data_IF_854135174282
#
_entry.id   IF_854135174282
#
_cell.length_a   1.000
_cell.length_b   1.000
_cell.length_c   1.000
_cell.angle_alpha   90.00
_cell.angle_beta   90.00
_cell.angle_gamma   90.00
#
_symmetry.space_group_name_H-M   'P 1'
#
loop_
_entity.id
_entity.type
_entity.pdbx_description
1 polymer ?
#
# COMPACT_ATOMS: atom_id res chain seq x y z
N UNK A 1 -25.94 -8.33 8.77
CA UNK A 1 -24.58 -9.39 8.24
C UNK A 1 -24.77 -9.35 6.81
N UNK A 2 -24.03 -9.20 5.83
CA UNK A 2 -23.59 -9.26 4.90
C UNK A 2 -24.25 -10.55 3.99
N UNK A 3 -24.91 -10.65 3.24
CA UNK A 3 -24.96 -11.90 2.25
C UNK A 3 -23.75 -11.51 1.18
N UNK A 4 -22.94 -12.31 1.50
CA UNK A 4 -21.61 -12.69 0.42
C UNK A 4 -21.76 -13.16 -0.79
N UNK A 5 -22.60 -14.24 -0.66
CA UNK A 5 -22.79 -14.89 -2.23
C UNK A 5 -23.29 -13.88 -3.26
N UNK A 6 -25.02 -13.65 -2.44
CA UNK A 6 -25.56 -12.41 -3.21
C UNK A 6 -24.70 -11.49 -3.68
N UNK A 7 -24.17 -10.73 -2.44
CA UNK A 7 -22.89 -9.55 -2.80
C UNK A 7 -22.39 -10.10 -3.97
N UNK A 8 -21.48 -10.81 -4.19
CA UNK A 8 -20.61 -11.60 -5.24
C UNK A 8 -21.27 -11.69 -6.84
N UNK A 9 -22.66 -12.26 -6.97
CA UNK A 9 -23.54 -12.49 -7.42
C UNK A 9 -23.55 -10.84 -8.74
N UNK A 10 -24.10 -10.32 -7.47
CA UNK A 10 -24.56 -8.77 -8.05
C UNK A 10 -23.46 -8.10 -8.19
N UNK A 11 -22.77 -8.35 -7.31
CA UNK A 11 -21.32 -7.67 -8.06
C UNK A 11 -21.12 -7.71 -9.37
N UNK A 12 -20.57 -9.72 -9.95
CA UNK A 12 -19.94 -9.44 -11.11
C UNK A 12 -21.26 -9.29 -11.89
N UNK A 13 -22.34 -9.34 -11.43
CA UNK A 13 -23.79 -9.05 -12.46
C UNK A 13 -23.30 -7.31 -13.07
N UNK A 14 -23.07 -6.71 -11.81
CA UNK A 14 -22.62 -5.07 -12.09
C UNK A 14 -22.00 -5.06 -13.15
N UNK A 15 -20.62 -5.79 -12.92
CA UNK A 15 -19.10 -5.63 -14.06
C UNK A 15 -20.08 -5.86 -15.19
N UNK A 16 -20.55 -7.26 -15.58
CA UNK A 16 -20.98 -7.83 -16.64
C UNK A 16 -21.42 -6.32 -17.40
N UNK A 17 -22.84 -6.12 -17.14
CA UNK A 17 -23.87 -5.22 -17.40
C UNK A 17 -22.96 -3.93 -17.79
N UNK A 18 -22.35 -3.33 -17.06
CA UNK A 18 -21.58 -2.45 -17.27
C UNK A 18 -20.39 -2.65 -18.42
N UNK A 19 -19.91 -3.03 -18.61
CA UNK A 19 -18.40 -3.26 -19.29
C UNK A 19 -18.89 -4.00 -20.59
N UNK A 20 -19.63 -5.11 -20.81
CA UNK A 20 -20.39 -5.62 -21.82
C UNK A 20 -19.06 -6.17 -22.68
N UNK A 21 -19.03 -6.04 -23.91
CA UNK A 21 -18.01 -6.56 -24.63
C UNK A 21 -17.08 -5.56 -24.63
N UNK A 22 -16.83 -4.48 -23.78
CA UNK A 22 -15.50 -3.93 -23.96
C UNK A 22 -14.21 -4.31 -22.73
N UNK A 23 -13.02 -3.79 -22.61
CA UNK A 23 -11.93 -4.31 -21.79
C UNK A 23 -12.25 -3.06 -20.92
N UNK A 24 -11.49 -3.51 -19.52
CA UNK A 24 -11.45 -2.96 -18.20
C UNK A 24 -10.16 -3.18 -18.13
N UNK A 25 -9.45 -2.29 -17.23
CA UNK A 25 -8.15 -2.00 -16.49
C UNK A 25 -8.46 -2.10 -15.07
N UNK A 26 -7.76 -2.15 -13.95
CA UNK A 26 -7.46 -2.06 -13.00
C UNK A 26 -5.79 -2.22 -12.28
N UNK A 27 -6.17 -1.01 -11.28
CA UNK A 27 -4.53 -0.73 -10.44
C UNK A 27 -5.01 -1.48 -9.47
N UNK A 28 -3.73 -2.75 -9.27
CA UNK A 28 -3.61 -3.64 -8.28
C UNK A 28 -2.56 -3.24 -7.04
N UNK A 29 -2.96 -2.43 -6.38
CA UNK A 29 -2.10 -1.44 -5.62
C UNK A 29 -1.23 -3.11 -4.22
N UNK A 30 -2.07 -4.19 -4.42
CA UNK A 30 -1.98 -5.60 -3.21
C UNK A 30 -2.65 -5.22 -2.26
N UNK A 31 -2.98 -4.17 -2.24
CA UNK A 31 -4.59 -3.70 -1.15
C UNK A 31 -5.42 -4.75 -1.42
N UNK A 32 -6.19 -5.19 0.28
CA UNK A 32 -7.21 -6.07 -0.26
C UNK A 32 -8.51 -4.86 -0.92
N UNK A 33 -8.70 -4.06 -0.74
CA UNK A 33 -9.78 -3.30 -1.75
C UNK A 33 -9.28 -3.87 -3.11
N UNK A 34 -8.27 -3.46 -4.06
CA UNK A 34 -7.92 -3.64 -4.86
C UNK A 34 -8.39 -5.17 -5.64
N UNK A 35 -7.53 -6.07 -4.83
CA UNK A 35 -7.12 -7.61 -5.09
C UNK A 35 -8.82 -8.38 -4.95
N UNK A 36 -9.32 -7.60 -4.04
CA UNK A 36 -10.87 -8.09 -4.26
C UNK A 36 -11.81 -7.75 -5.75
N UNK A 37 -11.62 -6.58 -6.06
CA UNK A 37 -12.10 -6.33 -6.90
C UNK A 37 -11.41 -6.78 -8.60
N UNK A 38 -10.46 -6.77 -8.59
CA UNK A 38 -9.49 -7.57 -9.48
C UNK A 38 -10.25 -9.31 -9.41
N UNK A 39 -10.59 -10.20 -8.52
CA UNK A 39 -11.15 -11.17 -8.75
C UNK A 39 -12.57 -11.01 -9.40
N UNK A 40 -13.18 -10.00 -8.61
CA UNK A 40 -14.30 -10.13 -8.78
C UNK A 40 -14.88 -10.07 -10.13
N UNK A 41 -13.87 -8.55 -10.78
CA UNK A 41 -13.92 -8.38 -12.66
C UNK A 41 -13.16 -9.72 -13.46
N UNK A 42 -12.43 -9.93 -12.79
CA UNK A 42 -11.75 -11.42 -13.49
C UNK A 42 -13.05 -12.49 -13.63
N UNK A 43 -13.86 -12.92 -12.54
CA UNK A 43 -15.14 -14.12 -12.58
C UNK A 43 -16.16 -12.98 -13.60
N UNK A 44 -16.22 -11.87 -13.87
CA UNK A 44 -17.36 -11.00 -14.90
C UNK A 44 -16.56 -10.99 -16.15
N UNK A 45 -15.40 -10.65 -16.51
CA UNK A 45 -14.93 -10.46 -17.49
C UNK A 45 -13.87 -11.30 -18.24
N UNK A 46 -13.54 -12.19 -17.57
CA UNK A 46 -12.47 -13.03 -17.78
C UNK A 46 -10.86 -12.05 -18.57
N UNK A 47 -10.27 -12.92 -19.29
CA UNK A 47 -9.50 -11.85 -20.23
C UNK A 47 -9.52 -10.46 -20.91
N UNK A 48 -10.45 -9.96 -20.48
CA UNK A 48 -10.71 -8.67 -21.02
C UNK A 48 -10.63 -7.55 -19.96
N UNK A 49 -10.17 -8.23 -18.52
CA UNK A 49 -9.84 -7.30 -17.26
C UNK A 49 -8.12 -7.68 -18.01
N UNK A 50 -7.58 -6.27 -17.46
CA UNK A 50 -5.99 -5.82 -17.38
C UNK A 50 -5.43 -5.41 -15.93
N UNK A 51 -5.61 -6.27 -14.80
CA UNK A 51 -4.59 -5.78 -13.58
C UNK A 51 -3.42 -5.23 -13.76
N UNK A 52 -2.87 -4.14 -13.69
CA UNK A 52 -1.91 -3.62 -13.34
C UNK A 52 -1.06 -3.32 -12.61
N UNK A 53 -0.07 -3.81 -11.89
CA UNK A 53 0.90 -3.67 -10.71
C UNK A 53 1.86 -3.06 -11.47
N UNK A 54 2.37 -1.59 -11.03
CA UNK A 54 3.90 -1.10 -10.54
C UNK A 54 4.66 -1.03 -9.34
N UNK A 55 5.64 -1.88 -9.80
CA UNK A 55 6.46 -1.85 -9.16
C UNK A 55 7.30 -0.52 -9.34
N UNK A 56 7.41 -0.02 -8.05
CA UNK A 56 7.83 1.14 -7.80
C UNK A 56 9.05 1.48 -7.10
N UNK A 57 9.48 0.14 -6.89
CA UNK A 57 10.56 -0.06 -5.40
C UNK A 57 10.60 0.16 -4.29
N UNK A 58 9.05 1.06 -3.78
CA UNK A 58 8.87 1.88 -3.05
C UNK A 58 7.94 0.58 -1.89
N UNK A 59 7.85 -0.84 -2.23
CA UNK A 59 7.19 -1.51 -1.81
C UNK A 59 7.77 -2.43 -0.61
N UNK A 60 6.41 -3.27 0.01
CA UNK A 60 7.26 -4.01 1.09
C UNK A 60 7.96 -4.90 0.65
N UNK A 61 9.00 -5.92 1.08
CA UNK A 61 9.40 -6.99 1.34
C UNK A 61 8.67 -8.33 0.25
N UNK A 62 8.93 -8.72 -0.57
CA UNK A 62 8.20 -9.90 -1.63
C UNK A 62 6.77 -9.57 -2.32
N UNK A 63 6.41 -8.48 -2.09
CA UNK A 63 5.25 -7.91 -2.23
C UNK A 63 5.15 -8.20 -4.15
N UNK A 64 6.11 -8.21 -5.05
CA UNK A 64 5.73 -8.04 -5.67
C UNK A 64 5.84 -9.37 -6.80
N UNK A 65 6.53 -10.41 -5.95
CA UNK A 65 6.37 -11.69 -5.98
C UNK A 65 5.18 -12.51 -5.55
N UNK A 66 4.19 -12.23 -4.24
CA UNK A 66 3.16 -12.38 -4.16
C UNK A 66 2.15 -11.87 -5.13
N UNK A 67 1.91 -10.83 -5.58
CA UNK A 67 1.01 -10.03 -6.82
C UNK A 67 1.15 -11.19 -7.69
N UNK A 68 2.37 -11.71 -8.18
CA UNK A 68 2.50 -12.55 -9.49
C UNK A 68 1.98 -14.19 -9.05
N UNK A 69 2.10 -14.86 -8.11
CA UNK A 69 1.71 -15.66 -7.47
C UNK A 69 0.30 -15.98 -7.47
N UNK A 70 -0.13 -14.77 -6.69
CA UNK A 70 -1.93 -14.51 -6.70
C UNK A 70 -2.62 -14.49 -7.94
N UNK A 71 -2.31 -13.45 -8.94
CA UNK A 71 -2.89 -12.56 -9.81
C UNK A 71 -2.37 -13.00 -11.57
N UNK A 72 -0.86 -13.49 -11.24
CA UNK A 72 -0.44 -14.05 -12.13
C UNK A 72 -0.90 -14.89 -13.42
N UNK A 73 -2.06 -15.90 -13.33
CA UNK A 73 -2.89 -16.08 -14.55
C UNK A 73 -4.00 -15.08 -14.67
N UNK A 74 -4.33 -13.89 -14.14
CA UNK A 74 -5.44 -12.85 -14.47
C UNK A 74 -4.90 -11.87 -15.41
N UNK A 75 -4.02 -12.43 -16.86
CA UNK A 75 -3.70 -11.43 -18.04
C UNK A 75 -3.00 -9.99 -16.93
N UNK A 76 -2.10 -10.11 -15.75
CA UNK A 76 -1.42 -9.17 -15.19
C UNK A 76 -0.36 -8.73 -15.91
N UNK A 77 -0.65 -7.28 -15.91
CA UNK A 77 0.73 -6.44 -16.07
C UNK A 77 1.46 -6.13 -15.19
N UNK A 78 2.25 -6.41 -14.99
CA UNK A 78 3.84 -5.80 -13.98
C UNK A 78 4.34 -5.11 -14.86
N UNK A 79 4.48 -3.55 -13.88
CA UNK A 79 5.34 -2.74 -14.75
C UNK A 79 6.81 -2.76 -13.49
N UNK A 80 8.02 -2.91 -14.19
CA UNK A 80 9.14 -2.49 -13.34
C UNK A 80 9.52 -1.22 -13.71
N UNK A 81 9.08 -0.23 -12.71
CA UNK A 81 9.36 1.31 -12.99
C UNK A 81 10.21 1.67 -11.70
N UNK A 82 10.87 1.09 -11.05
CA UNK A 82 11.68 1.17 -9.95
C UNK A 82 12.71 2.53 -10.48
N UNK A 83 13.48 1.98 -11.27
CA UNK A 83 14.70 3.54 -11.68
C UNK A 83 14.19 4.45 -12.21
N UNK A 84 12.59 4.70 -12.44
CA UNK A 84 11.70 6.21 -12.62
C UNK A 84 11.94 6.42 -11.61
N UNK A 85 10.93 5.79 -10.44
CA UNK A 85 10.62 6.63 -9.30
C UNK A 85 11.45 7.27 -8.42
N UNK A 86 12.78 6.51 -8.22
CA UNK A 86 13.94 6.70 -7.49
C UNK A 86 14.66 7.84 -8.64
N UNK A 87 14.91 8.16 -9.92
CA UNK A 87 15.20 9.37 -10.45
C UNK A 87 14.57 10.17 -10.32
N UNK A 88 13.11 10.55 -10.42
CA UNK A 88 11.97 11.21 -9.74
C UNK A 88 11.74 11.97 -8.45
N UNK A 89 12.37 11.04 -7.34
CA UNK A 89 12.62 11.32 -6.05
C UNK A 89 13.70 12.02 -5.75
N UNK A 90 14.36 12.22 -6.83
CA UNK A 90 15.94 12.62 -6.82
C UNK A 90 15.98 13.82 -5.82
N UNK A 91 16.73 14.14 -4.79
CA UNK A 91 16.81 15.64 -4.10
C UNK A 91 15.74 16.40 -3.37
N UNK A 92 14.53 15.34 -3.77
CA UNK A 92 13.02 15.84 -2.97
C UNK A 92 13.33 15.10 -1.52
N UNK A 93 12.99 16.00 -0.39
CA UNK A 93 12.87 15.98 0.87
C UNK A 93 11.32 16.04 1.70
N UNK A 94 10.57 17.23 0.72
CA UNK A 94 9.53 17.50 1.26
C UNK A 94 8.28 16.29 1.25
N UNK A 95 7.86 16.10 2.25
CA UNK A 95 6.69 15.02 2.20
C UNK A 95 5.67 14.71 1.38
N UNK A 96 5.38 16.00 0.69
CA UNK A 96 4.30 16.50 0.14
C UNK A 96 4.19 16.55 -1.81
N UNK A 97 5.97 17.26 -1.66
CA UNK A 97 6.33 16.69 -3.05
C UNK A 97 6.78 15.28 -3.49
N UNK A 98 6.97 14.63 -2.31
CA UNK A 98 7.03 13.17 -2.83
C UNK A 98 5.65 12.35 -3.18
N UNK A 99 5.25 12.63 -2.15
CA UNK A 99 3.38 12.28 -2.17
C UNK A 99 3.06 12.95 -3.81
N UNK A 100 3.37 13.79 -3.86
CA UNK A 100 2.65 14.01 -5.29
C UNK A 100 3.55 13.68 -6.62
N UNK A 101 5.10 13.67 -6.06
CA UNK A 101 5.50 13.15 -7.38
C UNK A 101 5.49 11.49 -8.10
N UNK A 102 5.37 10.76 -6.37
CA UNK A 102 5.15 9.38 -6.55
C UNK A 102 3.37 9.22 -7.12
N UNK A 103 2.85 10.07 -7.10
CA UNK A 103 1.09 9.85 -7.50
C UNK A 103 1.26 10.30 -9.34
N UNK A 104 2.01 11.26 -9.60
CA UNK A 104 1.58 11.45 -11.06
C UNK A 104 2.22 10.72 -11.80
N UNK A 105 3.59 10.17 -10.92
CA UNK A 105 4.45 9.49 -11.90
C UNK A 105 3.40 7.68 -12.37
N UNK A 106 3.23 7.16 -10.94
CA UNK A 106 2.10 6.00 -11.00
C UNK A 106 0.87 6.21 -12.08
N UNK A 107 0.13 7.27 -11.85
CA UNK A 107 -0.94 7.83 -13.19
C UNK A 107 -0.65 7.91 -14.38
N UNK A 108 0.51 8.44 -15.09
CA UNK A 108 1.25 8.45 -15.85
C UNK A 108 1.25 7.20 -16.74
N UNK A 109 2.30 6.54 -15.80
CA UNK A 109 2.85 4.85 -16.20
C UNK A 109 1.10 4.03 -16.43
N UNK A 110 0.52 3.94 -15.28
CA UNK A 110 -1.35 3.66 -15.51
C UNK A 110 -1.81 4.39 -16.95
N UNK A 111 -1.97 5.20 -17.36
CA UNK A 111 -2.98 5.96 -18.43
C UNK A 111 -2.29 5.32 -19.21
N UNK A 112 -0.58 4.98 -19.54
CA UNK A 112 -0.02 4.63 -20.52
C UNK A 112 -0.23 3.32 -21.09
N UNK A 113 -0.70 2.19 -19.70
CA UNK A 113 -0.82 1.07 -20.34
C UNK A 113 -2.59 1.10 -20.46
N UNK A 114 -3.02 2.12 -19.89
CA UNK A 114 -4.73 1.96 -20.42
C UNK A 114 -4.51 2.05 -21.80
N UNK A 115 -4.24 3.14 -22.05
CA UNK A 115 -4.28 2.95 -24.01
C UNK A 115 -3.30 1.94 -24.78
N UNK A 116 -2.27 1.71 -24.34
CA UNK A 116 -1.68 0.30 -25.06
C UNK A 116 -2.50 -0.92 -24.85
N UNK A 117 -3.29 -1.09 -23.75
CA UNK A 117 -4.60 -1.79 -23.70
C UNK A 117 -5.86 -2.04 -24.43
N UNK A 118 -5.87 -0.46 -24.70
CA UNK A 118 -7.48 -0.01 -25.35
C UNK A 118 -8.56 -0.02 -24.54
N UNK A 119 -7.85 0.12 -23.25
CA UNK A 119 -9.03 0.20 -22.29
C UNK A 119 -10.21 0.96 -22.08
N UNK A 120 -11.59 0.30 -22.23
CA UNK A 120 -12.79 1.10 -21.87
C UNK A 120 -13.62 1.51 -20.62
N UNK A 121 -13.15 0.79 -19.49
CA UNK A 121 -13.54 1.28 -18.97
C UNK A 121 -12.91 0.68 -17.36
N UNK A 122 -12.71 1.77 -16.53
CA UNK A 122 -11.57 1.95 -15.17
C UNK A 122 -13.23 0.67 -13.96
N UNK A 123 -11.46 -0.08 -13.33
CA UNK A 123 -12.33 -0.80 -12.12
C UNK A 123 -11.72 0.13 -11.48
N UNK A 124 -12.48 0.24 -9.88
CA UNK A 124 -12.20 0.84 -8.88
C UNK A 124 -12.42 0.51 -7.50
N UNK A 125 -11.76 0.31 -6.51
CA UNK A 125 -11.78 -0.22 -5.29
C UNK A 125 -11.93 0.40 -4.40
N UNK A 126 -12.96 1.55 -4.68
CA UNK A 126 -13.39 2.48 -3.80
C UNK A 126 -14.52 1.98 -2.84
N UNK A 127 -14.52 2.02 -1.41
CA UNK A 127 -15.29 1.39 -0.40
C UNK A 127 -16.07 2.50 0.40
N UNK A 128 -17.21 2.34 1.49
CA UNK A 128 -17.86 3.59 1.68
C UNK A 128 -17.58 4.58 2.28
N UNK A 129 -16.42 4.20 3.44
CA UNK A 129 -15.77 5.75 3.87
C UNK A 129 -15.14 6.76 2.47
N UNK A 130 -14.37 6.04 1.87
CA UNK A 130 -13.68 6.89 0.62
C UNK A 130 -14.92 7.60 0.05
N UNK A 131 -16.56 7.27 -0.52
CA UNK A 131 -17.18 7.98 -0.72
C UNK A 131 -17.59 8.90 -0.02
N UNK A 132 -18.10 9.35 1.15
CA UNK A 132 -18.22 9.63 2.55
C UNK A 132 -17.25 11.24 2.70
N UNK A 133 -15.84 10.32 2.71
CA UNK A 133 -14.86 11.57 2.63
C UNK A 133 -14.75 12.34 1.34
N UNK A 134 -15.20 11.86 0.13
CA UNK A 134 -15.15 12.69 -1.15
C UNK A 134 -16.50 13.88 -0.83
N UNK A 135 -17.43 13.37 -0.62
CA UNK A 135 -18.78 14.17 -0.49
C UNK A 135 -18.65 15.34 0.16
N UNK A 136 -17.63 15.48 1.49
CA UNK A 136 -16.95 16.93 1.83
C UNK A 136 -16.08 17.44 1.74
N UNK A 137 -15.66 17.38 0.21
CA UNK A 137 -14.43 17.95 -0.41
C UNK A 137 -14.75 17.86 -1.97
N UNK A 138 -15.32 18.32 -2.70
CA UNK A 138 -15.50 18.39 -4.46
C UNK A 138 -14.23 17.41 -4.59
N UNK A 139 -15.27 16.48 -5.17
CA UNK A 139 -14.43 15.82 -6.53
C UNK A 139 -14.91 14.37 -7.39
N UNK A 140 -15.96 15.02 -8.26
CA UNK A 140 -15.92 14.15 -9.60
C UNK A 140 -14.88 13.56 -10.40
N UNK A 141 -13.95 13.62 -9.83
CA UNK A 141 -12.96 13.02 -10.87
C UNK A 141 -12.47 11.22 -10.46
N UNK A 142 -12.22 10.71 -11.28
CA UNK A 142 -11.91 9.43 -11.93
C UNK A 142 -10.24 9.33 -11.04
N UNK A 143 -10.09 8.96 -9.77
CA UNK A 143 -8.58 9.42 -9.55
C UNK A 143 -8.00 7.06 -9.29
N UNK A 144 -6.75 7.54 -9.63
CA UNK A 144 -5.89 6.19 -9.24
C UNK A 144 -4.63 6.48 -8.18
N UNK A 145 -4.84 6.03 -7.40
CA UNK A 145 -3.83 6.35 -6.28
C UNK A 145 -4.54 7.64 -5.67
N UNK A 146 -5.33 8.16 -5.72
CA UNK A 146 -5.63 9.41 -4.83
C UNK A 146 -5.38 10.69 -6.05
N UNK A 147 -4.83 10.41 -7.38
CA UNK A 147 -4.82 11.21 -8.23
C UNK A 147 -5.44 11.03 -9.38
N UNK A 148 -5.95 12.77 -10.29
CA UNK A 148 -6.86 12.47 -11.16
C UNK A 148 -6.20 11.82 -12.27
N UNK A 149 -7.04 10.63 -13.30
CA UNK A 149 -6.80 10.08 -14.30
C UNK A 149 -7.09 11.30 -15.17
N UNK A 150 -6.56 11.70 -16.63
CA UNK A 150 -6.75 12.17 -17.88
C UNK A 150 -7.05 11.31 -18.72
N UNK A 151 -7.36 10.22 -18.57
CA UNK A 151 -7.47 9.09 -19.45
C UNK A 151 -8.70 8.77 -20.29
N UNK A 152 -9.40 8.90 -20.75
CA UNK A 152 -11.04 8.92 -21.52
C UNK A 152 -11.67 7.21 -21.04
N UNK A 153 -12.32 7.23 -20.16
CA UNK A 153 -12.58 5.97 -19.99
C UNK A 153 -14.13 6.30 -20.54
N UNK A 154 -14.92 4.94 -20.72
CA UNK A 154 -16.83 5.44 -20.89
C UNK A 154 -17.23 5.36 -19.29
N UNK A 155 -16.78 4.82 -18.48
CA UNK A 155 -17.43 4.94 -17.33
C UNK A 155 -16.17 3.66 -16.56
N UNK A 156 -16.81 4.37 -15.14
CA UNK A 156 -15.56 3.87 -13.79
C UNK A 156 -16.87 2.70 -13.37
N UNK A 157 -16.09 1.85 -12.84
CA UNK A 157 -17.10 0.48 -12.19
C UNK A 157 -16.89 0.56 -10.80
N UNK A 158 -16.99 0.70 -9.79
CA UNK A 158 -16.47 0.35 -8.32
C UNK A 158 -17.42 -0.69 -7.13
N UNK A 159 -17.21 -1.47 -7.66
CA UNK A 159 -18.58 -2.95 -6.88
C UNK A 159 -17.87 -2.89 -5.73
N UNK A 160 -17.38 -1.84 -4.72
CA UNK A 160 -17.59 -2.33 -3.57
C UNK A 160 -17.60 -1.64 -2.74
N UNK A 161 -18.53 -0.22 -3.43
CA UNK A 161 -18.75 1.14 -2.93
C UNK A 161 -19.90 1.25 -1.61
N UNK A 162 -20.44 0.25 -1.19
CA UNK A 162 -21.47 0.08 -0.08
C UNK A 162 -20.61 -0.82 0.76
N UNK A 163 -19.37 -1.29 0.58
CA UNK A 163 -18.88 -2.36 1.67
C UNK A 163 -17.73 -1.14 2.72
N UNK A 164 -17.75 -1.37 4.03
CA UNK A 164 -16.78 -1.16 5.06
C UNK A 164 -15.45 -2.26 4.62
N UNK A 165 -14.56 -1.72 5.64
CA UNK A 165 -13.63 -2.37 5.17
C UNK A 165 -13.37 -3.85 5.57
N UNK A 166 -14.21 -4.07 6.65
CA UNK A 166 -14.14 -5.34 7.42
C UNK A 166 -15.20 -6.24 6.42
N UNK A 167 -16.25 -5.58 6.10
CA UNK A 167 -17.12 -6.52 5.02
C UNK A 167 -16.04 -7.12 3.71
N UNK A 168 -15.26 -5.97 2.93
CA UNK A 168 -14.10 -6.15 2.31
C UNK A 168 -13.61 -7.47 2.50
N UNK A 169 -12.84 -7.50 3.76
CA UNK A 169 -11.96 -8.52 4.18
C UNK A 169 -13.13 -9.64 4.28
N UNK A 170 -14.51 -9.68 4.76
CA UNK A 170 -14.93 -11.00 4.83
C UNK A 170 -15.14 -11.80 3.03
N UNK A 171 -15.39 -10.67 2.27
CA UNK A 171 -15.62 -10.73 0.87
C UNK A 171 -14.00 -11.19 0.44
N UNK A 172 -12.86 -10.75 0.71
CA UNK A 172 -11.94 -11.93 0.44
C UNK A 172 -11.43 -12.66 0.80
N UNK A 173 -12.10 -13.16 1.90
CA UNK A 173 -11.81 -14.76 2.43
C UNK A 173 -12.67 -15.68 2.01
N UNK A 174 -13.96 -15.12 1.55
CA UNK A 174 -15.02 -16.03 0.82
C UNK A 174 -14.28 -16.50 -0.57
N UNK A 175 -13.60 -15.32 -1.36
CA UNK A 175 -13.00 -15.32 -2.71
C UNK A 175 -11.53 -16.36 -2.62
N UNK A 176 -11.31 -17.11 -1.05
CA UNK A 176 -10.15 -17.78 -1.16
C UNK A 176 -8.66 -16.36 -1.49
N UNK A 177 -8.29 -15.54 -1.27
CA UNK A 177 -7.70 -14.44 -1.22
C UNK A 177 -6.71 -14.78 -0.04
N UNK A 178 -5.59 -14.96 -0.37
CA UNK A 178 -4.17 -15.15 1.00
C UNK A 178 -4.65 -14.47 1.98
N UNK A 179 -4.30 -14.76 3.70
CA UNK A 179 -4.02 -13.86 4.39
C UNK A 179 -3.54 -12.66 4.42
N UNK A 180 -1.96 -12.52 3.54
CA UNK A 180 -1.36 -11.72 3.84
C UNK A 180 -1.98 -10.38 3.04
N UNK A 181 -2.86 -11.09 2.20
CA UNK A 181 -3.74 -9.68 1.00
C UNK A 181 -5.52 -9.45 2.49
N UNK A 182 -6.11 -10.56 2.33
CA UNK A 182 -6.85 -10.35 3.35
C UNK A 182 -7.08 -9.56 4.50
N UNK A 183 -6.12 -10.10 5.66
CA UNK A 183 -5.90 -9.20 6.89
C UNK A 183 -4.06 -8.21 6.88
N UNK A 184 -4.34 -7.97 5.30
CA UNK A 184 -3.08 -6.83 5.66
C UNK A 184 -3.43 -5.42 5.79
N UNK A 185 -2.00 -4.78 6.48
CA UNK A 185 -2.29 -3.84 7.21
C UNK A 185 -1.87 -2.66 6.46
N UNK A 186 -2.72 -1.48 6.92
CA UNK A 186 -2.74 -0.08 5.76
C UNK A 186 -1.32 0.14 5.33
N UNK A 187 -1.19 0.48 3.86
CA UNK A 187 -0.03 0.89 3.41
C UNK A 187 -0.05 2.35 2.83
N UNK A 188 0.73 3.21 2.81
CA UNK A 188 0.84 4.19 2.01
C UNK A 188 0.60 4.04 0.66
N UNK A 189 0.26 5.25 0.15
CA UNK A 189 0.26 5.38 -1.13
C UNK A 189 1.72 5.25 -1.84
N UNK A 190 2.45 6.47 -1.46
CA UNK A 190 3.86 6.47 -1.88
C UNK A 190 4.94 5.38 -1.39
N UNK A 191 4.24 4.20 -0.74
CA UNK A 191 5.15 3.56 0.13
C UNK A 191 6.35 3.58 0.90
N UNK A 192 7.10 3.00 0.92
CA UNK A 192 8.30 3.63 1.78
C UNK A 192 9.14 4.80 1.45
N UNK A 193 8.38 5.75 0.56
CA UNK A 193 9.04 6.96 0.38
C UNK A 193 8.66 7.92 1.66
N UNK A 194 7.12 7.41 2.54
CA UNK A 194 6.90 8.58 3.69
C UNK A 194 7.32 7.73 4.66
N UNK A 195 8.29 6.89 4.89
CA UNK A 195 8.84 6.44 6.07
C UNK A 195 10.35 6.61 5.98
N UNK A 196 10.61 7.58 5.14
CA UNK A 196 12.31 8.00 4.95
C UNK A 196 12.63 9.91 5.66
N UNK A 197 12.87 9.97 6.21
CA UNK A 197 12.52 11.80 6.56
C UNK A 197 14.12 12.24 5.66
N UNK A 198 13.82 13.19 4.65
CA UNK A 198 14.87 13.69 3.92
C UNK A 198 14.42 12.89 2.40
N UNK A 199 15.90 12.91 2.05
CA UNK A 199 15.77 12.29 0.78
C UNK A 199 15.58 10.84 0.68
N UNK A 200 14.91 10.75 -0.66
CA UNK A 200 14.63 8.85 -0.71
C UNK A 200 15.84 8.50 -1.84
N UNK A 201 16.47 7.26 -1.36
CA UNK A 201 17.22 6.73 -1.94
C UNK A 201 17.25 5.42 -1.82
N UNK A 202 17.53 4.51 -3.00
CA UNK A 202 17.51 2.55 -3.00
C UNK A 202 18.28 2.52 -1.84
N UNK A 203 19.28 2.77 -1.01
CA UNK A 203 20.13 2.21 -0.07
C UNK A 203 18.98 2.45 1.02
N UNK A 204 18.46 4.18 1.59
CA UNK A 204 17.92 3.81 2.36
C UNK A 204 16.67 3.10 2.20
N UNK A 205 15.67 3.09 1.22
CA UNK A 205 14.19 1.70 0.99
C UNK A 205 14.82 0.89 1.46
N UNK A 206 15.90 0.53 1.38
CA UNK A 206 16.33 -1.12 1.33
C UNK A 206 16.86 -1.47 2.82
N UNK A 207 17.14 -0.46 3.65
CA UNK A 207 17.52 -0.40 5.13
C UNK A 207 15.71 -0.91 5.92
N UNK A 208 14.68 0.51 5.29
CA UNK A 208 13.60 0.68 5.99
C UNK A 208 12.62 -0.62 5.39
N UNK A 209 12.95 -1.46 3.99
CA UNK A 209 12.11 -2.41 4.06
C UNK A 209 12.56 -3.71 4.50
N UNK A 210 14.01 -4.10 5.02
CA UNK A 210 14.14 -4.77 5.92
C UNK A 210 13.86 -4.29 7.63
N UNK A 211 13.99 -3.47 8.03
CA UNK A 211 13.78 -3.08 9.44
C UNK A 211 12.12 -3.35 9.73
N UNK A 212 11.17 -2.86 8.71
CA UNK A 212 10.13 -2.90 8.76
C UNK A 212 9.65 -4.17 8.81
N UNK A 213 10.18 -5.32 7.67
CA UNK A 213 9.83 -6.88 8.11
C UNK A 213 10.29 -7.43 9.38
N UNK A 214 11.25 -6.86 9.80
CA UNK A 214 12.11 -7.42 11.55
C UNK A 214 10.67 -7.38 12.51
N UNK A 215 10.14 -5.97 12.28
CA UNK A 215 9.68 -5.05 13.05
C UNK A 215 8.16 -5.98 13.17
N UNK A 216 7.96 -6.25 11.12
CA UNK A 216 6.14 -7.04 11.40
C UNK A 216 6.52 -8.51 11.89
N UNK A 217 7.78 -9.43 11.64
CA UNK A 217 7.60 -10.60 12.37
C UNK A 217 7.66 -10.59 13.91
N UNK A 218 8.16 -9.37 14.29
CA UNK A 218 8.36 -9.76 16.12
C UNK A 218 7.01 -9.34 16.57
N UNK A 219 6.21 -8.33 16.02
CA UNK A 219 4.81 -8.22 16.85
C UNK A 219 3.61 -8.80 15.90
N UNK A 220 3.64 -10.09 15.25
CA UNK A 220 2.84 -11.09 14.11
C UNK A 220 2.14 -11.18 15.31
N UNK A 221 1.62 -11.83 16.84
CA UNK A 221 1.06 -11.72 17.23
C UNK A 221 0.47 -10.53 18.15
N UNK A 222 0.57 -9.48 18.23
CA UNK A 222 0.00 -8.46 18.83
C UNK A 222 -1.17 -7.57 18.00
N UNK A 223 -2.20 -7.04 18.54
CA UNK A 223 -3.52 -6.43 18.10
C UNK A 223 -2.95 -4.74 17.91
N UNK A 224 -3.07 -4.67 16.47
CA UNK A 224 -2.49 -3.86 15.57
C UNK A 224 -2.93 -3.39 14.87
N UNK A 225 -3.30 -1.70 14.51
CA UNK A 225 -3.49 -1.08 13.27
C UNK A 225 -2.33 -1.35 11.95
N UNK A 226 -1.34 -0.44 12.74
CA UNK A 226 0.00 -0.91 11.90
C UNK A 226 1.31 -1.00 12.79
N UNK A 227 1.87 -1.93 12.16
CA UNK A 227 3.75 -1.87 12.98
C UNK A 227 4.79 -1.91 11.48
N UNK A 228 5.38 -0.91 11.61
CA UNK A 228 6.55 -0.45 10.30
C UNK A 228 7.96 0.26 11.38
N UNK A 229 9.22 0.51 10.58
CA UNK A 229 10.44 0.97 10.52
C UNK A 229 10.21 2.39 9.82
N UNK A 230 10.47 3.54 10.44
CA UNK A 230 10.59 4.59 9.74
C UNK A 230 12.41 4.80 9.74
N UNK A 231 12.93 5.33 8.80
CA UNK A 231 14.32 6.11 9.08
C UNK A 231 13.83 7.80 9.27
N UNK A 232 14.71 7.96 10.63
CA UNK A 232 14.39 9.40 11.11
C UNK A 232 15.24 10.43 10.94
N UNK A 233 17.01 9.67 10.68
CA UNK A 233 18.27 10.51 10.47
C UNK A 233 19.82 9.66 11.16
N UNK A 234 20.33 10.34 11.15
CA UNK A 234 22.12 9.44 11.21
C UNK A 234 22.40 9.78 13.29
N UNK A 235 23.24 9.05 13.45
CA UNK A 235 23.86 9.12 14.95
C UNK A 235 25.08 8.31 15.24
N UNK A 236 26.02 8.79 15.81
CA UNK A 236 26.84 8.12 15.96
C UNK A 236 26.48 7.11 16.75
N UNK A 237 27.53 5.67 16.46
CA UNK A 237 27.33 4.45 17.34
C UNK A 237 28.80 3.90 17.40
N UNK A 238 28.57 2.58 18.19
CA UNK A 238 30.21 1.88 18.31
C UNK A 238 29.97 0.69 17.35
N UNK A 239 30.62 -0.30 16.52
CA UNK A 239 30.30 -1.06 16.12
C UNK A 239 32.15 -1.85 16.07
N UNK A 240 32.11 -2.78 17.11
CA UNK A 240 33.41 -3.61 17.81
C UNK A 240 33.87 -1.88 18.41
N UNK A 241 35.27 -2.03 18.53
CA UNK A 241 35.90 -0.99 18.99
C UNK A 241 36.05 0.38 18.00
N UNK A 242 35.04 0.41 16.63
CA UNK A 242 35.37 1.63 15.71
C UNK A 242 33.72 2.75 15.79
N UNK A 243 33.90 3.79 15.80
CA UNK A 243 33.21 4.90 15.83
C UNK A 243 32.45 4.39 14.44
N UNK A 244 31.07 4.80 14.25
CA UNK A 244 30.41 4.41 12.88
C UNK A 244 29.16 5.56 13.07
N UNK A 245 28.94 6.56 11.82
CA UNK A 245 28.22 7.26 11.50
C UNK A 245 26.48 6.48 10.74
N UNK A 246 25.79 6.20 11.32
CA UNK A 246 24.98 5.37 10.74
C UNK A 246 23.60 6.04 11.14
N UNK A 247 22.35 5.21 10.46
CA UNK A 247 21.51 5.50 10.19
C UNK A 247 20.50 5.14 11.59
N UNK A 248 19.11 6.12 12.48
CA UNK A 248 18.49 5.87 13.13
C UNK A 248 17.25 5.60 12.74
N UNK A 249 16.75 4.33 13.34
CA UNK A 249 15.58 3.65 12.71
C UNK A 249 14.41 3.90 13.70
N UNK A 250 13.05 4.57 13.61
CA UNK A 250 12.11 4.25 14.37
C UNK A 250 10.96 2.93 14.39
N UNK A 251 10.85 2.11 15.51
CA UNK A 251 9.26 1.75 15.21
C UNK A 251 8.82 2.46 15.69
N UNK A 252 7.42 2.06 14.78
CA UNK A 252 5.92 2.76 14.87
C UNK A 252 4.90 1.62 15.30
N UNK A 253 4.55 1.40 16.19
CA UNK A 253 3.54 0.33 16.04
C UNK A 253 2.48 0.81 17.13
N UNK A 254 0.71 0.88 16.06
CA UNK A 254 -0.69 1.64 17.21
C UNK A 254 -1.59 0.66 16.12
N UNK A 255 -2.59 1.16 17.85
CA UNK A 255 -3.57 0.41 17.64
C UNK A 255 -4.50 1.66 17.27
N UNK A 256 -5.50 1.22 16.61
CA UNK A 256 -6.83 2.21 15.66
C UNK A 256 -7.76 1.02 15.61
N UNK A 257 -9.34 1.98 15.75
CA UNK A 257 -10.43 1.73 15.05
C UNK A 257 -10.39 1.66 13.48
N UNK A 258 -10.30 3.51 13.28
CA UNK A 258 -10.18 3.56 11.83
C UNK A 258 -9.11 4.71 11.21
N UNK A 259 -8.25 4.92 12.13
CA UNK A 259 -7.30 5.75 11.50
C UNK A 259 -7.46 7.20 11.96
N UNK A 260 -8.47 7.56 12.53
CA UNK A 260 -8.64 8.75 12.87
C UNK A 260 -7.83 9.14 13.76
N UNK A 261 -7.60 8.51 14.88
CA UNK A 261 -7.12 8.50 16.37
C UNK A 261 -6.15 7.13 16.64
N UNK A 262 -5.18 7.33 17.10
CA UNK A 262 -4.46 5.75 17.20
C UNK A 262 -3.59 6.08 18.61
N UNK A 263 -3.01 5.20 19.14
CA UNK A 263 -2.20 4.93 20.53
C UNK A 263 -1.29 4.10 20.33
N UNK A 264 -0.06 4.72 20.57
CA UNK A 264 0.93 3.41 20.38
C UNK A 264 0.59 2.40 21.73
N UNK A 265 1.43 0.96 20.81
CA UNK A 265 0.76 -0.11 21.69
C UNK A 265 2.49 0.25 22.57
N UNK A 266 1.48 -0.72 23.84
CA UNK A 266 2.09 -0.94 24.87
C UNK A 266 2.90 -2.65 25.32
N UNK A 267 4.30 -2.47 24.08
CA UNK A 267 5.32 -3.59 23.81
C UNK A 267 5.73 -3.69 25.30
N UNK A 268 6.37 -5.47 25.48
CA UNK A 268 7.06 -5.13 26.36
C UNK A 268 8.64 -5.40 25.50
N UNK A 269 9.44 -4.88 27.19
CA UNK A 269 10.84 -4.22 26.59
C UNK A 269 11.67 -5.22 26.51
N UNK A 270 11.59 -6.15 26.87
CA UNK A 270 12.24 -7.36 26.13
C UNK A 270 11.79 -7.82 24.51
N UNK A 271 10.92 -7.44 23.37
CA UNK A 271 10.20 -7.66 22.97
C UNK A 271 11.21 -5.96 21.84
N UNK A 272 10.93 -5.29 22.38
CA UNK A 272 11.40 -3.89 21.89
C UNK A 272 12.46 -4.24 21.73
N UNK A 273 13.51 -4.55 22.99
CA UNK A 273 15.05 -4.87 22.98
C UNK A 273 15.57 -5.95 21.65
N UNK A 274 14.51 -7.20 21.50
CA UNK A 274 14.74 -7.94 20.86
C UNK A 274 14.97 -7.32 18.92
N UNK A 275 14.04 -7.05 18.96
CA UNK A 275 13.59 -6.30 17.31
C UNK A 275 15.08 -4.96 17.06
N UNK A 276 15.55 -4.32 18.44
CA UNK A 276 16.15 -3.29 17.96
C UNK A 276 17.81 -3.92 18.06
N UNK A 277 18.20 -5.47 18.45
CA UNK A 277 19.05 -6.41 18.26
C UNK A 277 19.31 -6.67 16.78
N UNK A 278 17.67 -7.39 16.50
CA UNK A 278 17.99 -7.90 15.47
C UNK A 278 17.97 -6.64 14.24
N UNK A 279 18.12 -5.85 14.37
CA UNK A 279 17.88 -4.53 13.39
C UNK A 279 19.35 -4.06 13.28
N UNK A 280 19.83 -3.88 14.82
CA UNK A 280 21.22 -3.49 14.40
C UNK A 280 22.17 -4.78 14.03
N UNK A 281 21.90 -5.85 14.22
CA UNK A 281 22.92 -6.78 13.36
C UNK A 281 22.37 -7.31 12.67
N UNK A 282 21.38 -7.15 11.77
CA UNK A 282 20.79 -7.90 10.40
C UNK A 282 21.25 -6.99 9.56
N UNK A 283 21.22 -5.42 9.59
CA UNK A 283 21.03 -4.14 8.78
C UNK A 283 22.57 -3.34 9.44
N UNK A 284 23.54 -3.37 8.85
CA UNK A 284 24.92 -2.95 9.09
C UNK A 284 24.61 -1.56 9.32
N UNK A 285 23.96 -0.78 8.48
CA UNK A 285 24.07 0.63 7.88
C UNK A 285 23.37 1.10 9.71
N UNK A 286 21.89 0.50 10.21
CA UNK A 286 21.64 1.21 11.26
C UNK A 286 22.82 1.41 12.68
N UNK A 287 22.61 2.24 13.18
CA UNK A 287 23.64 2.45 14.45
C UNK A 287 22.75 2.63 15.96
N UNK A 288 21.11 3.09 15.62
CA UNK A 288 20.40 3.17 17.05
C UNK A 288 19.18 2.46 16.30
N UNK A 289 18.32 1.96 17.32
CA UNK A 289 16.53 2.33 16.85
C UNK A 289 15.93 2.68 18.44
N UNK A 290 15.12 3.40 18.37
CA UNK A 290 13.93 3.98 19.00
C UNK A 290 12.79 3.29 18.69
N UNK A 291 11.63 3.60 19.91
CA UNK A 291 10.54 3.04 19.36
C UNK A 291 9.45 4.43 19.93
N UNK A 292 8.87 4.87 19.33
CA UNK A 292 8.03 6.15 19.20
C UNK A 292 6.52 5.92 19.71
N UNK A 293 6.36 6.73 21.01
CA UNK A 293 5.40 6.37 21.71
C UNK A 293 4.15 7.78 21.99
N UNK A 294 4.15 8.39 20.43
CA UNK A 294 3.72 9.50 20.30
C UNK A 294 1.99 9.07 20.15
N UNK A 295 0.97 9.25 20.44
CA UNK A 295 -0.37 9.25 20.09
C UNK A 295 -0.45 9.76 18.51
N UNK A 296 -1.90 9.49 18.40
CA UNK A 296 -2.39 10.33 16.97
C UNK A 296 -3.27 11.25 17.64
N UNK A 297 -4.10 12.20 17.91
CA UNK A 297 -3.06 13.65 17.69
C UNK A 297 -2.08 13.21 19.02
N UNK A 298 -1.17 14.45 18.89
CA UNK A 298 -0.62 15.33 18.31
C UNK A 298 -0.11 14.73 16.65
N UNK A 299 0.66 13.65 16.93
CA UNK A 299 1.39 12.90 15.87
C UNK A 299 0.31 12.55 14.59
N UNK A 300 1.02 11.74 13.18
CA UNK A 300 0.40 11.14 12.30
C UNK A 300 0.60 10.03 12.37
N UNK A 301 0.19 8.70 12.26
CA UNK A 301 0.38 7.45 12.16
C UNK A 301 2.06 7.25 11.33
N UNK A 302 1.84 7.38 9.91
CA UNK A 302 3.24 7.36 9.25
C UNK A 302 3.86 8.70 10.04
N UNK A 303 5.22 8.86 8.87
CA UNK A 303 6.61 9.78 9.68
C UNK A 303 6.25 11.14 8.75
N UNK A 304 5.86 10.50 7.65
CA UNK A 304 5.86 11.35 6.61
C UNK A 304 3.97 11.85 5.60
#
# INVERSE_FOLDING_TARGET
>A
MLDIEKFIQNAVDEIKNKVKDGKAIIALSGGVDSSVCTKLAHMAIGDRLTPVYVDTGLMREGETEKIKEVFGDMNLVVVDAKDEFFEALKGIEDPEEKRKVVGELFVRIFEKIAEEKNADYLIQGTIYPDVIESMGGIKSHHNVGGFPVQYAFKDVVEPLRELYKDEVREVARFLGLPEEISERMPFPGPGLAVRIIGEVTPEKVEVVRKATKIVEDELKGYPKWQAFAALIGKATGVKGDIRVWGYIIAIRAVGSRDGMTADPLNIEYEVLRKIALRITSEIPEVARVVYDITPKPPSTIEYE
#
